data_IF_492206412870
#
_entry.id   IF_492206412870
#
_cell.length_a   1.000
_cell.length_b   1.000
_cell.length_c   1.000
_cell.angle_alpha   90.00
_cell.angle_beta   90.00
_cell.angle_gamma   90.00
#
_symmetry.space_group_name_H-M   'P 1'
#
loop_
_entity.id
_entity.type
_entity.pdbx_description
1 polymer ?
#
# COMPACT_ATOMS: atom_id res chain seq x y z
N UNK A 1 -18.23 1.23 9.43
CA UNK A 1 -19.08 1.73 8.39
C UNK A 1 -20.44 1.59 9.73
N UNK A 2 -21.06 2.86 9.17
CA UNK A 2 -22.32 2.79 9.94
C UNK A 2 -23.26 2.59 9.22
N UNK A 3 -24.55 1.02 9.70
CA UNK A 3 -25.36 0.47 9.00
C UNK A 3 -24.89 0.13 7.78
N UNK A 4 -23.67 -0.64 7.55
CA UNK A 4 -22.92 -1.30 6.67
C UNK A 4 -23.40 -0.23 5.04
N UNK A 5 -23.53 1.20 5.68
CA UNK A 5 -22.80 2.16 4.30
C UNK A 5 -21.35 2.52 4.55
N UNK A 6 -20.92 3.01 3.56
CA UNK A 6 -19.55 3.52 3.86
C UNK A 6 -19.19 4.62 4.36
N UNK A 7 -18.55 5.36 5.23
CA UNK A 7 -18.60 6.35 6.54
C UNK A 7 -17.61 7.48 5.69
N UNK A 8 -18.53 8.17 5.16
CA UNK A 8 -17.06 9.37 4.14
C UNK A 8 -16.81 10.36 5.48
N UNK A 9 -17.76 10.49 6.33
CA UNK A 9 -17.04 11.85 7.33
C UNK A 9 -16.24 10.69 8.39
N UNK A 10 -16.42 9.55 8.49
CA UNK A 10 -15.38 8.97 9.19
C UNK A 10 -13.83 9.07 8.24
N UNK A 11 -14.00 8.32 7.06
CA UNK A 11 -12.73 8.60 6.24
C UNK A 11 -12.08 9.83 6.17
N UNK A 12 -12.77 10.87 5.66
CA UNK A 12 -12.38 12.25 6.07
C UNK A 12 -11.53 12.36 6.91
N UNK A 13 -11.54 12.09 8.61
CA UNK A 13 -11.35 12.40 9.68
C UNK A 13 -10.03 11.93 9.86
N UNK A 14 -9.85 10.23 9.31
CA UNK A 14 -8.72 9.17 9.26
C UNK A 14 -7.56 10.15 8.20
N UNK A 15 -8.14 10.49 7.02
CA UNK A 15 -6.95 11.23 5.77
C UNK A 15 -6.55 12.36 6.46
N UNK A 16 -7.42 12.95 7.43
CA UNK A 16 -6.65 14.51 8.19
C UNK A 16 -6.02 13.95 9.46
N UNK A 17 -5.91 12.71 9.40
CA UNK A 17 -5.51 12.27 10.75
C UNK A 17 -4.07 11.76 10.55
N UNK A 18 -4.05 11.03 9.17
CA UNK A 18 -2.60 10.67 8.52
C UNK A 18 -1.80 11.67 8.31
N UNK A 19 -2.55 12.94 7.57
CA UNK A 19 -1.95 13.98 6.81
C UNK A 19 -1.03 14.53 8.37
N UNK A 20 -1.70 14.52 9.64
CA UNK A 20 -1.31 15.71 10.66
C UNK A 20 -0.13 14.44 11.30
N UNK A 21 0.08 13.29 10.94
CA UNK A 21 1.86 12.39 11.07
C UNK A 21 2.75 12.74 10.36
N UNK A 22 2.52 13.53 9.32
CA UNK A 22 3.73 14.24 8.33
C UNK A 22 3.86 13.51 7.23
N UNK A 23 3.22 12.04 6.79
CA UNK A 23 2.75 11.33 5.70
C UNK A 23 2.86 12.30 4.35
N UNK A 24 3.81 11.72 3.45
CA UNK A 24 3.99 12.32 2.16
C UNK A 24 2.49 12.06 1.19
N UNK A 25 1.75 11.05 1.63
CA UNK A 25 0.47 10.70 0.83
C UNK A 25 0.18 9.62 1.62
N UNK A 26 -1.15 8.72 0.96
CA UNK A 26 -1.64 7.71 0.81
C UNK A 26 -2.59 6.92 0.18
N UNK A 27 -3.11 5.94 0.35
CA UNK A 27 -3.71 5.55 -1.12
C UNK A 27 -5.15 4.53 -0.33
N UNK A 28 -5.70 4.51 -1.26
CA UNK A 28 -7.04 3.78 -0.82
C UNK A 28 -7.58 2.81 -1.65
N UNK A 29 -8.49 1.91 -1.12
CA UNK A 29 -8.74 0.63 -1.57
C UNK A 29 -7.87 -0.29 -2.08
N UNK A 30 -6.59 -0.48 -0.96
CA UNK A 30 -5.70 -1.76 -0.88
C UNK A 30 -6.45 -2.67 -0.35
N UNK A 31 -5.80 -3.92 -0.34
CA UNK A 31 -5.91 -4.75 0.77
C UNK A 31 -6.42 -4.72 1.75
N UNK A 32 -6.25 -3.67 2.98
CA UNK A 32 -6.61 -3.63 3.97
C UNK A 32 -7.23 -2.29 4.23
N UNK A 33 -7.95 -1.88 3.15
CA UNK A 33 -8.98 -1.10 2.81
C UNK A 33 -10.06 -1.67 2.33
N UNK A 34 -10.35 -3.16 2.59
CA UNK A 34 -11.35 -3.90 2.51
C UNK A 34 -11.98 -4.11 1.19
N UNK A 35 -11.45 -3.51 0.10
CA UNK A 35 -12.01 -3.14 -1.27
C UNK A 35 -12.80 -3.92 -1.88
N UNK A 36 -12.66 -5.63 -1.58
CA UNK A 36 -13.99 -6.75 -1.79
C UNK A 36 -14.96 -6.14 -1.30
N UNK A 37 -14.92 -5.85 -0.28
CA UNK A 37 -16.19 -5.74 0.47
C UNK A 37 -17.21 -4.24 0.31
N UNK A 38 -16.27 -3.57 -0.34
CA UNK A 38 -17.42 -2.25 -1.51
C UNK A 38 -17.61 -2.48 -2.05
N UNK A 39 -18.92 -1.66 -2.66
CA UNK A 39 -19.83 -1.79 -4.15
C UNK A 39 -18.85 -0.88 -5.43
N UNK A 40 -18.87 -1.06 -6.11
CA UNK A 40 -18.45 -0.14 -7.02
C UNK A 40 -18.48 1.31 -6.96
N UNK A 41 -19.90 1.60 -6.31
CA UNK A 41 -19.92 3.73 -6.09
C UNK A 41 -18.99 3.65 -5.34
N UNK A 42 -18.89 2.85 -3.99
CA UNK A 42 -18.65 2.81 -3.07
C UNK A 42 -17.02 2.97 -3.21
N UNK A 43 -16.20 2.26 -3.97
CA UNK A 43 -15.32 2.29 -4.73
C UNK A 43 -15.29 4.06 -4.89
N UNK A 44 -15.67 4.29 -5.81
CA UNK A 44 -15.49 5.86 -6.67
C UNK A 44 -15.72 6.85 -5.67
N UNK A 45 -16.90 6.29 -4.40
CA UNK A 45 -17.22 7.57 -4.03
C UNK A 45 -15.59 7.59 -2.36
N UNK A 46 -15.19 6.39 -1.87
CA UNK A 46 -13.82 6.40 -1.34
C UNK A 46 -12.65 7.06 -2.26
N UNK A 47 -12.23 6.99 -3.67
CA UNK A 47 -11.36 7.41 -4.39
C UNK A 47 -11.87 9.59 -4.35
N UNK A 48 -12.99 9.91 -4.77
CA UNK A 48 -13.57 10.97 -4.60
C UNK A 48 -12.87 12.04 -3.01
N UNK A 49 -13.25 11.18 -2.06
CA UNK A 49 -12.99 11.29 -0.69
C UNK A 49 -11.52 11.95 -0.26
N UNK A 50 -11.03 10.63 -0.97
CA UNK A 50 -9.49 11.03 -0.78
C UNK A 50 -9.07 11.89 -1.98
N UNK A 51 -9.15 12.34 -2.83
CA UNK A 51 -8.96 13.36 -3.74
C UNK A 51 -9.19 14.71 -2.88
N UNK A 52 -10.53 14.98 -2.78
CA UNK A 52 -10.97 15.87 -2.20
C UNK A 52 -10.15 16.47 -0.74
N UNK A 53 -9.61 15.15 0.17
CA UNK A 53 -9.03 15.86 1.80
C UNK A 53 -7.30 16.01 1.14
N UNK A 54 -7.02 15.50 0.05
CA UNK A 54 -5.67 15.67 -0.68
C UNK A 54 -5.43 16.86 -1.10
N UNK A 55 -6.43 17.83 -1.46
CA UNK A 55 -6.39 19.11 -2.17
C UNK A 55 -5.20 19.48 -3.04
N UNK A 56 -4.69 18.45 -3.53
CA UNK A 56 -3.51 18.71 -4.55
C UNK A 56 -2.12 18.82 -3.82
N UNK A 57 -2.39 18.76 -2.37
CA UNK A 57 -0.78 18.43 -1.57
C UNK A 57 -0.30 17.57 -0.82
N UNK A 58 -1.07 16.70 -1.12
CA UNK A 58 -0.82 14.96 -0.31
C UNK A 58 -0.90 14.17 -1.37
N UNK A 59 0.42 12.92 -1.96
CA UNK A 59 -0.09 12.75 -3.09
C UNK A 59 -0.96 11.05 -2.50
N UNK A 60 -1.76 11.16 -3.88
CA UNK A 60 -3.00 9.79 -3.56
C UNK A 60 -2.52 8.59 -4.54
N UNK A 61 -2.91 7.87 -3.94
CA UNK A 61 -2.84 6.20 -4.63
C UNK A 61 -4.06 5.82 -4.65
N UNK A 62 -4.70 5.21 -5.95
CA UNK A 62 -6.01 4.34 -5.44
C UNK A 62 -6.15 3.13 -6.49
N UNK A 63 -6.11 2.04 -5.56
CA UNK A 63 -6.05 0.56 -6.18
C UNK A 63 -6.92 0.35 -7.07
N UNK A 64 -7.05 0.06 -7.86
CA UNK A 64 -8.15 -0.13 -9.33
C UNK A 64 -8.39 -1.85 -9.76
N UNK A 65 -7.71 -2.69 -9.10
CA UNK A 65 -8.08 -4.20 -9.22
C UNK A 65 -8.90 -4.82 -8.95
N UNK A 66 -9.71 -5.24 -10.50
CA UNK A 66 -11.01 -6.29 -10.85
C UNK A 66 -11.40 -7.29 -11.30
N UNK A 67 -12.16 -8.18 -11.23
CA UNK A 67 -12.14 -9.07 -11.71
C UNK A 67 -12.86 -9.14 -13.38
N UNK A 68 -13.46 -8.21 -13.02
CA UNK A 68 -14.13 -7.20 -15.18
C UNK A 68 -12.91 -6.32 -14.94
N UNK A 69 -12.57 -6.48 -16.18
CA UNK A 69 -11.49 -5.85 -16.43
C UNK A 69 -12.37 -4.11 -17.33
N UNK A 70 -13.56 -4.26 -17.47
CA UNK A 70 -14.27 -3.11 -18.14
C UNK A 70 -14.23 -2.04 -16.66
N UNK A 71 -14.83 -3.03 -15.74
CA UNK A 71 -14.84 -1.98 -14.28
C UNK A 71 -13.38 -1.74 -13.45
N UNK A 72 -12.24 -2.33 -14.27
CA UNK A 72 -10.95 -2.29 -13.55
C UNK A 72 -10.54 -0.81 -14.06
N UNK A 73 -10.74 -0.82 -15.49
CA UNK A 73 -10.66 0.59 -16.86
C UNK A 73 -11.39 1.72 -16.48
N UNK A 74 -12.67 1.65 -15.80
CA UNK A 74 -13.88 2.28 -15.32
C UNK A 74 -13.32 2.96 -14.14
N UNK A 75 -12.62 2.13 -13.09
CA UNK A 75 -12.35 2.64 -11.70
C UNK A 75 -10.73 3.91 -12.27
N UNK A 76 -10.41 3.35 -12.84
CA UNK A 76 -9.06 4.43 -13.40
C UNK A 76 -9.04 5.43 -14.13
N UNK A 77 -10.03 5.66 -15.03
CA UNK A 77 -10.82 6.55 -15.64
C UNK A 77 -11.37 7.94 -14.66
N UNK A 78 -11.88 6.87 -13.48
CA UNK A 78 -12.69 8.11 -12.43
C UNK A 78 -11.89 8.40 -11.62
N UNK A 79 -10.22 7.80 -11.42
CA UNK A 79 -9.34 8.16 -10.21
C UNK A 79 -9.03 9.26 -10.65
N UNK A 80 -8.43 9.46 -12.25
CA UNK A 80 -7.95 9.74 -13.06
C UNK A 80 -8.68 11.67 -13.60
N UNK A 81 -10.57 11.48 -13.16
CA UNK A 81 -11.38 12.33 -12.99
C UNK A 81 -11.18 13.03 -11.95
N UNK A 82 -10.56 12.53 -11.06
CA UNK A 82 -10.87 12.89 -9.13
C UNK A 82 -9.32 13.77 -9.14
N UNK A 83 -8.27 13.09 -9.97
CA UNK A 83 -6.98 14.14 -9.53
C UNK A 83 -6.56 13.06 -8.84
N UNK A 84 -6.37 11.82 -8.71
CA UNK A 84 -5.99 10.87 -7.96
C UNK A 84 -4.31 10.74 -9.01
N UNK A 85 -2.83 10.81 -7.94
CA UNK A 85 -1.54 10.60 -8.79
C UNK A 85 -1.24 9.01 -9.23
N UNK A 86 -1.90 8.04 -8.67
CA UNK A 86 -1.05 7.08 -8.83
C UNK A 86 -2.27 5.97 -9.07
N UNK A 87 -2.07 5.14 -9.92
CA UNK A 87 -2.85 3.61 -9.46
C UNK A 87 -2.31 2.67 -9.53
N UNK A 88 -2.50 1.55 -8.42
CA UNK A 88 -2.20 0.62 -8.08
C UNK A 88 -3.31 -0.88 -8.37
N UNK A 89 -2.36 -1.75 -9.12
CA UNK A 89 -3.12 -2.71 -9.89
C UNK A 89 -2.25 -3.71 -9.04
N UNK A 90 -3.03 -5.03 -8.74
CA UNK A 90 -2.51 -6.40 -8.35
C UNK A 90 -3.24 -7.55 -9.17
N UNK A 91 -2.60 -8.63 -9.34
CA UNK A 91 -3.22 -9.55 -9.82
C UNK A 91 -4.55 -9.62 -10.06
N UNK A 92 -5.53 -10.21 -10.69
CA UNK A 92 -6.79 -10.30 -10.82
C UNK A 92 -6.96 -10.98 -10.22
N UNK A 93 -7.34 -11.64 -8.87
CA UNK A 93 -7.96 -12.40 -7.88
C UNK A 93 -8.86 -13.50 -8.46
N UNK A 94 -8.38 -14.87 -8.17
CA UNK A 94 -8.97 -16.03 -8.35
C UNK A 94 -9.13 -15.99 -9.55
N UNK A 95 -8.84 -15.86 -10.52
CA UNK A 95 -8.69 -16.43 -12.37
C UNK A 95 -6.97 -16.44 -12.66
N UNK A 96 -6.48 -15.63 -12.25
CA UNK A 96 -5.19 -15.65 -12.59
C UNK A 96 -3.86 -16.59 -12.21
N UNK A 97 -3.69 -17.14 -12.94
CA UNK A 97 -2.90 -18.29 -12.67
C UNK A 97 -1.07 -18.63 -13.14
N UNK A 98 -0.58 -16.99 -14.27
CA UNK A 98 0.81 -17.29 -14.76
C UNK A 98 0.66 -15.66 -14.75
N UNK A 99 2.30 -15.44 -14.64
CA UNK A 99 2.91 -14.40 -14.50
C UNK A 99 2.13 -13.79 -16.32
N UNK A 100 2.55 -14.76 -17.56
CA UNK A 100 1.82 -13.71 -18.43
C UNK A 100 0.62 -13.13 -18.67
N UNK A 101 -0.31 -14.12 -18.08
CA UNK A 101 -1.84 -13.37 -17.48
C UNK A 101 -1.68 -12.08 -16.79
N UNK A 102 -0.87 -11.98 -15.78
CA UNK A 102 -1.02 -10.49 -14.84
C UNK A 102 -0.05 -9.54 -15.89
N UNK A 103 0.82 -10.06 -16.73
CA UNK A 103 1.48 -9.09 -18.05
C UNK A 103 0.34 -8.15 -18.68
N UNK A 104 -0.38 -9.55 -19.49
CA UNK A 104 -1.46 -9.03 -20.16
C UNK A 104 -2.43 -7.66 -19.39
N UNK A 105 -2.88 -8.67 -18.11
CA UNK A 105 -4.24 -7.74 -17.32
C UNK A 105 -3.60 -6.22 -17.22
N UNK A 106 -2.05 -6.06 -16.53
CA UNK A 106 -1.43 -4.86 -16.67
C UNK A 106 -1.31 -4.13 -17.59
N UNK A 107 -0.64 -4.39 -18.76
CA UNK A 107 -1.16 -3.91 -20.14
C UNK A 107 -2.08 -3.49 -20.39
N UNK A 108 -3.82 -4.34 -20.32
CA UNK A 108 -4.59 -3.58 -20.65
C UNK A 108 -5.20 -2.34 -19.83
N UNK A 109 -5.01 -2.60 -18.41
CA UNK A 109 -4.67 -0.79 -17.72
C UNK A 109 -4.10 0.13 -18.08
N UNK A 110 -2.88 0.09 -18.62
CA UNK A 110 -2.16 0.79 -19.04
C UNK A 110 -2.32 1.37 -20.38
N UNK A 111 -2.95 0.64 -21.23
CA UNK A 111 -3.39 1.26 -22.57
C UNK A 111 -4.72 2.54 -22.63
N UNK A 112 -5.51 2.06 -21.41
CA UNK A 112 -6.38 2.78 -21.36
C UNK A 112 -6.28 4.07 -20.05
N UNK A 113 -5.26 4.29 -19.61
CA UNK A 113 -4.97 5.59 -18.72
C UNK A 113 -3.13 5.82 -18.95
N UNK A 114 -3.52 7.13 -18.63
CA UNK A 114 -2.20 8.14 -18.72
C UNK A 114 -1.65 8.20 -17.43
N UNK A 115 -2.12 7.47 -16.64
CA UNK A 115 -1.62 7.81 -15.14
C UNK A 115 -0.38 6.95 -14.78
N UNK A 116 0.29 7.16 -14.02
CA UNK A 116 0.92 6.22 -13.51
C UNK A 116 1.12 5.10 -12.73
N UNK A 117 1.61 3.89 -13.39
CA UNK A 117 0.55 2.90 -12.53
C UNK A 117 2.42 2.17 -11.48
N UNK A 118 1.75 1.14 -10.18
CA UNK A 118 2.24 0.73 -9.41
C UNK A 118 1.97 -0.61 -9.52
N UNK A 119 2.69 -1.83 -9.34
CA UNK A 119 2.33 -3.22 -9.62
C UNK A 119 2.53 -3.69 -7.91
N UNK A 120 1.24 -3.98 -7.10
CA UNK A 120 1.07 -4.48 -5.95
C UNK A 120 1.15 -5.97 -6.18
N UNK A 121 2.68 -7.12 -5.87
CA UNK A 121 3.15 -8.10 -5.69
C UNK A 121 2.79 -8.65 -4.40
N UNK A 122 1.74 -9.22 -4.08
CA UNK A 122 1.31 -9.92 -2.45
C UNK A 122 0.60 -10.91 -3.12
N UNK A 123 0.30 -12.24 -1.91
CA UNK A 123 0.29 -13.35 -2.29
C UNK A 123 -1.57 -13.38 -1.63
N UNK A 124 -1.60 -12.07 -1.42
CA UNK A 124 -3.53 -11.95 -0.79
C UNK A 124 -4.14 -11.59 -1.79
N UNK A 125 -3.38 -11.53 -3.62
CA UNK A 125 -4.10 -11.83 -4.91
C UNK A 125 -4.40 -13.11 -6.13
N UNK A 126 -3.31 -14.27 -4.88
CA UNK A 126 -3.34 -16.03 -5.51
C UNK A 126 -1.69 -16.04 -6.04
N UNK A 127 -1.60 -15.07 -6.83
CA UNK A 127 0.24 -15.07 -7.97
C UNK A 127 1.29 -14.37 -7.43
N UNK A 128 2.02 -14.40 -6.85
CA UNK A 128 3.18 -13.99 -6.69
C UNK A 128 4.55 -13.93 -7.71
N UNK A 129 4.35 -12.01 -8.14
CA UNK A 129 5.74 -12.42 -9.75
C UNK A 129 6.83 -12.63 -9.09
N UNK A 130 7.38 -13.48 -9.90
CA UNK A 130 8.96 -13.44 -9.59
C UNK A 130 9.59 -12.01 -9.78
N UNK A 131 10.98 -11.93 -9.41
CA UNK A 131 11.66 -10.93 -10.21
C UNK A 131 12.05 -10.52 -11.58
N UNK A 132 11.88 -11.58 -12.67
CA UNK A 132 12.10 -11.99 -14.05
C UNK A 132 10.74 -11.52 -14.21
N UNK A 133 9.50 -12.31 -13.61
CA UNK A 133 8.07 -11.13 -14.18
C UNK A 133 7.75 -10.11 -13.56
N UNK A 134 8.45 -9.28 -12.39
CA UNK A 134 8.25 -7.82 -12.13
C UNK A 134 9.25 -7.29 -13.47
N UNK A 135 10.23 -7.40 -13.79
CA UNK A 135 11.23 -6.67 -14.91
C UNK A 135 10.10 -7.24 -16.62
N UNK A 136 9.53 -8.10 -16.59
CA UNK A 136 8.29 -8.01 -17.96
C UNK A 136 7.85 -6.82 -17.39
N UNK A 137 6.85 -6.59 -16.54
CA UNK A 137 5.84 -5.56 -16.36
C UNK A 137 6.65 -4.31 -16.10
N UNK A 138 7.84 -4.12 -16.08
CA UNK A 138 8.80 -3.01 -16.22
C UNK A 138 8.86 -2.31 -17.51
N UNK A 139 8.97 -3.32 -18.36
CA UNK A 139 8.24 -2.59 -19.78
C UNK A 139 7.10 -1.93 -19.98
N UNK A 140 6.23 -1.89 -19.47
CA UNK A 140 5.01 -1.00 -19.85
C UNK A 140 5.24 -0.01 -19.66
N UNK A 141 4.93 1.27 -20.49
CA UNK A 141 5.24 2.75 -20.83
C UNK A 141 5.26 3.09 -19.39
N UNK A 142 3.98 3.61 -18.86
CA UNK A 142 3.24 4.17 -17.71
C UNK A 142 3.57 3.20 -16.09
N UNK A 143 4.00 2.02 -16.20
CA UNK A 143 4.17 1.34 -14.93
C UNK A 143 5.73 2.35 -14.19
N UNK A 144 5.74 2.46 -13.18
CA UNK A 144 7.15 3.47 -12.41
C UNK A 144 7.60 2.71 -11.38
N UNK A 145 7.13 1.25 -10.94
CA UNK A 145 7.31 1.12 -9.89
C UNK A 145 6.63 -0.38 -9.43
N UNK A 146 6.64 -1.00 -8.20
CA UNK A 146 6.00 -2.25 -7.66
C UNK A 146 6.31 -2.18 -5.88
N UNK A 147 4.73 -2.02 -5.76
CA UNK A 147 4.71 -2.31 -4.04
C UNK A 147 5.34 -4.08 -3.82
N UNK A 148 6.42 -4.08 -3.15
CA UNK A 148 6.71 -5.51 -3.20
C UNK A 148 6.65 -6.03 -1.86
N UNK A 149 5.29 -6.95 -1.77
CA UNK A 149 4.85 -7.09 -0.13
C UNK A 149 4.99 -8.54 -0.26
N UNK A 150 5.49 -9.45 -1.03
CA UNK A 150 5.38 -10.91 -1.33
C UNK A 150 5.50 -11.83 0.16
N UNK A 151 5.71 -10.78 1.17
CA UNK A 151 6.32 -11.54 2.64
C UNK A 151 8.04 -12.79 2.06
N UNK A 152 8.52 -12.12 1.37
CA UNK A 152 9.76 -13.26 0.81
C UNK A 152 11.03 -12.26 0.93
N UNK A 153 11.95 -12.41 2.23
CA UNK A 153 12.69 -11.70 1.68
C UNK A 153 13.93 -11.63 0.24
N UNK A 154 14.02 -12.36 0.33
CA UNK A 154 14.93 -13.10 -0.84
C UNK A 154 14.45 -12.08 -1.94
N UNK A 155 13.02 -12.29 -2.00
CA UNK A 155 12.27 -11.79 -3.26
C UNK A 155 12.54 -10.26 -3.52
N UNK A 156 12.42 -10.02 -2.25
CA UNK A 156 12.15 -8.31 -2.32
C UNK A 156 13.54 -7.50 -2.17
N UNK A 157 14.58 -8.73 -1.84
CA UNK A 157 16.08 -8.10 -2.16
C UNK A 157 16.54 -8.49 -3.20
N UNK A 158 16.20 -8.99 -4.00
CA UNK A 158 16.03 -9.76 -5.85
C UNK A 158 15.55 -8.68 -6.71
N UNK A 159 14.63 -8.35 -6.48
CA UNK A 159 13.63 -6.91 -7.07
C UNK A 159 14.29 -5.70 -6.96
N UNK A 160 15.10 -5.21 -5.70
CA UNK A 160 15.28 -4.00 -5.54
C UNK A 160 16.86 -4.20 -6.07
N UNK A 161 17.79 -5.32 -6.15
CA UNK A 161 19.28 -5.32 -6.89
C UNK A 161 18.73 -5.13 -8.24
N UNK A 162 17.59 -5.96 -8.89
CA UNK A 162 17.48 -6.13 -10.42
C UNK A 162 16.66 -5.15 -10.63
N UNK A 163 16.11 -4.11 -10.06
CA UNK A 163 14.95 -3.17 -10.69
C UNK A 163 15.20 -1.79 -10.20
N UNK A 164 15.71 -1.74 -8.95
CA UNK A 164 15.46 -0.74 -8.32
C UNK A 164 16.29 0.69 -8.44
N UNK A 165 17.05 0.23 -9.51
CA UNK A 165 18.10 1.45 -10.62
C UNK A 165 17.09 2.27 -11.19
N UNK A 166 16.10 1.62 -11.98
CA UNK A 166 15.18 2.37 -13.01
C UNK A 166 13.83 2.12 -12.64
N UNK A 167 13.60 1.47 -11.16
CA UNK A 167 12.07 1.64 -11.40
C UNK A 167 12.03 1.82 -9.56
N UNK A 168 11.13 2.47 -9.50
CA UNK A 168 10.69 2.19 -7.51
C UNK A 168 9.90 1.14 -7.21
N UNK A 169 10.56 0.45 -6.19
CA UNK A 169 10.65 -0.86 -5.69
C UNK A 169 10.47 -0.11 -4.25
N UNK A 170 8.96 -0.84 -3.64
CA UNK A 170 8.66 -0.57 -2.12
C UNK A 170 8.32 -1.59 -1.62
N UNK A 171 9.79 -2.25 -1.00
CA UNK A 171 8.93 -3.17 0.44
C UNK A 171 8.70 -2.80 1.86
N UNK A 172 7.74 -2.86 2.02
CA UNK A 172 6.47 -1.96 2.81
C UNK A 172 6.74 -1.82 4.59
N UNK A 173 8.52 -3.29 4.92
CA UNK A 173 8.85 -3.54 6.39
C UNK A 173 10.16 -2.43 6.38
N UNK A 174 10.67 -1.91 7.26
CA UNK A 174 12.03 -1.47 7.88
C UNK A 174 13.19 -2.07 7.62
N UNK A 175 13.16 -3.43 8.08
CA UNK A 175 14.33 -3.99 7.62
C UNK A 175 14.97 -4.34 6.37
N UNK A 176 14.46 -3.62 5.05
CA UNK A 176 14.86 -3.38 3.78
C UNK A 176 15.61 -2.25 4.05
N UNK A 177 15.76 -1.64 4.69
CA UNK A 177 16.72 -0.32 4.80
C UNK A 177 18.32 -0.78 5.11
N UNK A 178 18.12 -1.59 6.25
CA UNK A 178 19.69 -2.41 6.96
C UNK A 178 19.82 -2.89 5.83
N UNK A 179 18.97 -3.71 5.20
CA UNK A 179 19.67 -4.45 3.46
C UNK A 179 20.02 -3.43 2.43
N UNK A 180 19.21 -2.65 1.76
CA UNK A 180 19.65 -1.61 1.12
C UNK A 180 21.23 -0.98 1.60
N UNK A 181 21.91 -0.41 2.65
CA UNK A 181 22.41 0.01 3.25
C UNK A 181 24.10 -0.80 2.88
N UNK A 182 23.85 -2.53 3.58
CA UNK A 182 24.61 -3.52 3.54
C UNK A 182 24.73 -4.18 1.86
N UNK A 183 23.57 -4.01 1.15
CA UNK A 183 23.91 -4.11 -0.33
C UNK A 183 24.13 -3.17 -1.11
N UNK A 184 23.76 -1.70 -1.16
CA UNK A 184 24.32 -1.03 -2.39
C UNK A 184 23.02 -0.73 -2.92
N UNK A 185 21.85 -0.77 -2.67
CA UNK A 185 20.32 -0.25 -3.05
C UNK A 185 20.07 0.73 -2.12
N UNK A 186 18.74 1.22 -3.28
CA UNK A 186 17.92 2.02 -2.50
C UNK A 186 16.39 2.24 -2.73
N UNK A 187 15.88 2.36 -1.51
CA UNK A 187 14.36 2.52 -1.67
C UNK A 187 13.99 3.66 -1.40
N UNK A 188 13.40 4.32 -2.28
CA UNK A 188 12.87 5.94 -2.18
C UNK A 188 11.77 6.26 -1.34
N UNK A 189 10.41 5.61 -1.50
CA UNK A 189 9.40 5.18 -1.06
C UNK A 189 9.05 4.10 -0.56
N UNK A 190 8.24 4.67 0.76
CA UNK A 190 7.63 3.18 1.09
C UNK A 190 6.00 2.95 1.28
N UNK A 191 5.29 2.17 1.04
CA UNK A 191 3.89 2.35 1.12
C UNK A 191 3.68 1.36 2.33
N UNK A 192 4.06 2.14 3.28
CA UNK A 192 4.19 1.31 4.99
C UNK A 192 2.94 0.39 5.17
N UNK A 193 3.21 -0.41 6.16
CA UNK A 193 2.69 -1.46 6.86
C UNK A 193 1.81 -0.97 7.49
N UNK A 194 0.69 -1.55 7.52
CA UNK A 194 -1.00 -0.72 8.09
C UNK A 194 -0.78 -0.94 9.84
N UNK A 195 0.24 -1.64 10.23
CA UNK A 195 0.12 -1.88 11.86
C UNK A 195 1.41 -0.18 12.51
N UNK A 196 2.56 -0.24 11.86
CA UNK A 196 3.11 -0.04 12.62
C UNK A 196 3.24 1.95 13.06
N UNK A 197 3.11 2.65 11.63
CA UNK A 197 2.43 3.49 11.87
C UNK A 197 1.51 4.46 12.57
N UNK A 198 0.58 3.34 13.09
CA UNK A 198 -0.49 3.61 13.99
C UNK A 198 -0.36 4.03 15.65
N UNK A 199 1.01 3.52 15.63
CA UNK A 199 1.63 4.11 16.97
C UNK A 199 1.60 5.14 17.24
N UNK A 200 1.82 6.20 15.60
CA UNK A 200 2.13 7.68 15.51
C UNK A 200 1.23 8.20 16.15
N UNK A 201 1.72 9.92 16.67
CA UNK A 201 1.11 10.72 16.84
C UNK A 201 1.70 12.04 16.60
N UNK A 202 0.63 13.11 16.25
CA UNK A 202 1.03 14.42 15.60
C UNK A 202 2.37 14.37 16.43
N UNK A 203 2.48 14.31 17.83
CA UNK A 203 3.14 14.86 18.88
C UNK A 203 4.54 14.13 18.58
N UNK A 204 4.50 12.95 18.70
CA UNK A 204 5.36 11.56 18.87
C UNK A 204 5.19 10.88 17.38
N UNK A 205 5.77 11.45 16.16
CA UNK A 205 5.71 10.88 14.80
C UNK A 205 6.81 9.92 14.51
N UNK A 206 7.19 9.11 15.59
CA UNK A 206 8.91 8.89 15.23
C UNK A 206 8.68 7.96 14.24
N UNK A 207 8.03 6.89 13.54
CA UNK A 207 7.57 6.18 12.60
C UNK A 207 7.93 6.80 11.33
N UNK A 208 6.79 8.06 11.42
CA UNK A 208 7.13 8.56 10.22
C UNK A 208 8.21 8.90 9.80
N UNK A 209 8.78 9.97 10.89
CA UNK A 209 10.22 10.78 10.76
C UNK A 209 11.10 9.26 10.12
N UNK A 210 11.57 8.90 10.92
CA UNK A 210 12.65 7.35 10.69
C UNK A 210 11.78 6.78 9.15
N UNK A 211 11.38 6.37 8.37
CA UNK A 211 10.94 6.18 6.86
C UNK A 211 11.17 7.70 6.47
N UNK A 212 10.91 8.53 6.48
CA UNK A 212 10.84 9.89 5.77
C UNK A 212 12.98 10.11 5.98
N UNK A 213 13.16 9.68 6.51
CA UNK A 213 14.99 10.01 6.62
C UNK A 213 15.85 8.64 6.01
N UNK A 214 15.14 7.55 6.14
CA UNK A 214 15.93 6.18 5.63
C UNK A 214 15.09 6.23 3.95
N UNK A 215 14.19 6.68 3.62
CA UNK A 215 13.69 7.01 2.27
C UNK A 215 14.74 8.12 1.43
N UNK A 216 15.77 8.87 2.11
CA UNK A 216 16.46 9.52 1.20
C UNK A 216 18.17 9.35 2.12
N UNK A 217 17.87 7.87 2.24
CA UNK A 217 19.62 7.25 2.34
C UNK A 217 19.53 7.85 3.67
N UNK A 218 19.31 8.59 4.86
CA UNK A 218 19.90 8.51 5.58
C UNK A 218 19.38 7.55 7.18
N UNK A 219 20.23 6.16 7.09
CA UNK A 219 19.38 5.35 8.27
C UNK A 219 20.39 5.36 9.38
N UNK A 220 19.38 5.78 10.11
CA UNK A 220 19.45 5.83 11.59
C UNK A 220 19.26 4.99 12.34
N UNK A 221 20.20 3.84 12.61
CA UNK A 221 19.94 2.66 13.86
C UNK A 221 19.88 3.16 14.86
N UNK A 222 20.83 3.77 15.39
CA UNK A 222 20.51 4.48 16.92
C UNK A 222 19.01 5.17 17.03
N UNK A 223 18.35 5.60 16.31
CA UNK A 223 16.95 6.14 16.48
C UNK A 223 15.80 5.03 16.38
N UNK A 224 16.53 4.21 15.20
CA UNK A 224 15.32 2.81 15.78
C UNK A 224 15.36 2.71 16.54
N UNK A 225 16.29 1.94 17.28
CA UNK A 225 16.62 1.33 18.22
C UNK A 225 15.92 2.03 20.04
N UNK A 226 16.14 3.72 19.95
CA UNK A 226 15.73 4.01 20.77
C UNK A 226 13.99 4.42 20.55
N UNK A 227 12.96 3.90 19.80
CA UNK A 227 11.85 4.77 19.30
C UNK A 227 11.09 4.10 18.94
N UNK A 228 11.39 3.43 18.20
CA UNK A 228 10.72 1.85 17.12
C UNK A 228 11.42 0.79 17.00
N UNK A 229 12.26 0.25 17.77
CA UNK A 229 12.33 -1.22 18.11
C UNK A 229 11.40 -1.75 19.24
N UNK A 230 10.93 -1.24 19.80
CA UNK A 230 10.02 -1.92 21.00
C UNK A 230 8.89 -1.63 20.45
N UNK A 231 8.41 -0.80 19.53
CA UNK A 231 7.07 -0.65 18.85
C UNK A 231 7.08 -2.05 17.77
N UNK A 232 7.85 -1.93 17.33
CA UNK A 232 8.12 -2.96 16.17
C UNK A 232 7.75 -4.53 16.66
N UNK A 233 8.68 -4.58 18.05
CA UNK A 233 8.26 -6.47 18.48
C UNK A 233 7.18 -6.36 19.08
N UNK A 234 6.36 -5.80 19.56
CA UNK A 234 4.59 -5.34 19.89
C UNK A 234 4.13 -5.61 18.63
N UNK A 235 4.34 -4.72 17.64
CA UNK A 235 3.48 -4.63 16.32
C UNK A 235 3.99 -6.71 15.83
N UNK A 236 5.14 -6.97 15.60
CA UNK A 236 5.29 -7.97 15.21
C UNK A 236 4.92 -8.95 16.34
N UNK A 237 4.45 -9.14 17.42
CA UNK A 237 4.17 -10.53 18.39
C UNK A 237 2.12 -10.10 17.81
N UNK A 238 2.17 -8.97 17.92
CA UNK A 238 0.15 -8.54 17.67
C UNK A 238 -0.22 -8.97 16.25
N UNK A 239 0.62 -8.87 15.52
CA UNK A 239 0.54 -9.36 13.88
C UNK A 239 0.22 -10.52 13.93
N UNK A 240 1.37 -11.10 14.53
CA UNK A 240 1.48 -12.88 14.57
C UNK A 240 0.73 -13.50 15.00
N UNK A 241 0.26 -13.14 16.01
CA UNK A 241 -0.95 -13.79 17.01
C UNK A 241 -1.85 -13.66 16.66
N UNK A 242 -2.89 -12.58 15.58
CA UNK A 242 -3.69 -12.01 14.95
C UNK A 242 -3.99 -13.13 13.71
N UNK A 243 -2.85 -13.09 12.62
CA UNK A 243 -3.03 -13.39 11.51
C UNK A 243 -2.74 -15.38 11.90
N UNK A 244 -2.19 -15.94 12.90
CA UNK A 244 -2.28 -17.11 13.08
C UNK A 244 -3.15 -17.72 13.95
N UNK A 245 -4.05 -17.12 14.67
CA UNK A 245 -5.72 -17.47 15.31
C UNK A 245 -6.52 -17.62 13.86
N UNK A 246 -6.37 -16.78 12.65
CA UNK A 246 -7.53 -16.64 11.72
C UNK A 246 -6.65 -17.65 10.42
N UNK A 247 -6.30 -18.72 10.51
CA UNK A 247 -5.66 -18.93 9.87
C UNK A 247 -4.88 -18.39 8.41
N UNK A 248 -4.32 -17.11 8.31
CA UNK A 248 -3.54 -15.94 7.53
C UNK A 248 -4.52 -14.93 6.85
N UNK A 249 -5.79 -14.78 7.51
CA UNK A 249 -6.83 -14.08 7.52
C UNK A 249 -6.38 -12.36 7.57
N UNK A 250 -6.50 -11.67 6.77
CA UNK A 250 -6.30 -9.93 6.84
C UNK A 250 -7.01 -9.83 8.73
N UNK A 251 -6.10 -9.20 9.54
CA UNK A 251 -6.85 -9.23 10.50
C UNK A 251 -7.19 -7.71 11.19
N UNK A 252 -8.24 -7.42 9.94
CA UNK A 252 -8.80 -6.02 9.60
C UNK A 252 -9.77 -5.67 10.86
N UNK A 253 -10.63 -6.63 11.87
CA UNK A 253 -11.19 -6.17 12.76
C UNK A 253 -10.34 -5.28 13.56
N UNK A 254 -9.11 -5.79 13.94
CA UNK A 254 -7.93 -6.03 14.89
C UNK A 254 -7.29 -4.39 14.64
N UNK A 255 -6.82 -3.92 13.01
CA UNK A 255 -6.55 -2.89 12.92
C UNK A 255 -7.66 -1.72 12.98
N UNK A 256 -8.41 -2.29 12.67
CA UNK A 256 -9.99 -1.06 12.91
C UNK A 256 -10.01 -0.36 14.27
N UNK A 257 -10.12 -1.72 15.48
CA UNK A 257 -9.60 -1.69 16.73
C UNK A 257 -9.06 -0.53 16.96
N UNK A 258 -7.58 -0.76 16.96
CA UNK A 258 -6.16 -0.60 17.05
C UNK A 258 -6.54 1.21 16.30
N UNK A 259 -6.56 1.28 15.78
CA UNK A 259 -7.15 2.44 14.36
C UNK A 259 -7.64 3.73 15.57
N UNK A 260 -9.51 3.28 16.59
CA UNK A 260 -9.55 3.57 17.20
C UNK A 260 -9.19 3.98 18.52
N UNK A 261 -8.51 2.97 19.18
CA UNK A 261 -7.71 3.32 20.51
C UNK A 261 -6.54 4.91 20.09
N UNK A 262 -6.18 5.05 18.68
CA UNK A 262 -5.02 6.05 18.05
C UNK A 262 -5.79 6.97 17.73
N UNK A 263 -7.59 7.06 17.78
CA UNK A 263 -7.93 8.30 17.37
C UNK A 263 -8.74 8.40 16.47
N UNK A 264 -8.78 7.19 15.80
CA UNK A 264 -9.29 7.26 14.25
C UNK A 264 -10.37 6.35 13.68
N UNK A 265 -11.43 6.82 13.04
CA UNK A 265 -12.72 6.36 12.79
C UNK A 265 -12.25 4.88 12.31
N UNK A 266 -12.96 3.85 12.78
CA UNK A 266 -12.95 1.94 12.78
C UNK A 266 -14.03 1.80 12.17
N UNK A 267 -14.63 1.84 12.76
CA UNK A 267 -16.04 0.96 12.45
C UNK A 267 -16.33 -0.51 12.49
N UNK A 268 -17.30 -0.98 11.90
CA UNK A 268 -17.22 -2.83 11.79
C UNK A 268 -16.90 -3.01 10.56
N UNK A 269 -16.33 -4.46 10.20
CA UNK A 269 -16.05 -4.78 8.95
C UNK A 269 -17.01 -5.53 8.34
N UNK A 270 -17.39 -5.67 7.00
CA UNK A 270 -18.01 -6.15 6.40
C UNK A 270 -17.66 -7.79 5.91
#
# INVERSE_FOLDING_TARGET
>A
TVENKFDDAGMRRNIQHIRKLGTRGGGCTWGMGEFWSLTFDERLRVMETVADEADGKWLTAAHVTHTSAEDMVALAHHAESDGIDLLVVAPPYMVTKTESQVVDYVRLLAENTNLAIMFYNSPQFGIVMTPQGLEQLCHIPNLVGVKEASFNQQLSIEAHLMLGKDYVISTPDEWIFEKAQALGFHQQVMFANTSDWRFDTPECNYYVQYIDRATQGDYDQAFYDKYLRRIKELSDTWWTRTVNNYNGALPIPAVKYWGELMGMAGGKVR
#
